data_IF_454509286456
#
_entry.id   IF_454509286456
#
_cell.length_a   1.000
_cell.length_b   1.000
_cell.length_c   1.000
_cell.angle_alpha   90.00
_cell.angle_beta   90.00
_cell.angle_gamma   90.00
#
_symmetry.space_group_name_H-M   'P 1'
#
loop_
_entity.id
_entity.type
_entity.pdbx_description
1 polymer ?
#
# COMPACT_ATOMS: atom_id res chain seq x y z
N UNK A 1 10.39 42.11 19.11
CA UNK A 1 10.52 41.16 18.17
C UNK A 1 10.25 40.01 19.23
N UNK A 2 10.25 38.96 19.38
CA UNK A 2 10.26 38.09 20.36
C UNK A 2 11.25 37.49 19.88
N UNK A 3 12.59 37.45 20.70
CA UNK A 3 14.26 36.81 20.20
C UNK A 3 13.97 35.38 20.11
N UNK A 4 13.09 34.19 20.40
CA UNK A 4 12.82 32.62 20.40
C UNK A 4 12.65 32.35 19.23
N UNK A 5 12.12 33.12 18.27
CA UNK A 5 11.14 33.00 16.60
C UNK A 5 11.86 31.08 16.32
N UNK A 6 13.30 31.37 16.05
CA UNK A 6 14.13 30.36 15.51
C UNK A 6 14.70 29.49 16.53
N UNK A 7 14.53 29.73 17.38
CA UNK A 7 14.90 28.58 18.30
C UNK A 7 14.01 27.60 18.76
N UNK A 8 13.14 27.15 17.55
CA UNK A 8 11.59 26.03 17.28
C UNK A 8 12.67 25.15 16.58
N UNK A 9 13.57 26.22 15.24
CA UNK A 9 13.89 25.24 14.33
C UNK A 9 15.18 24.25 14.26
N UNK A 10 16.38 24.82 15.46
CA UNK A 10 17.48 24.52 15.86
C UNK A 10 17.30 22.70 15.76
N UNK A 11 16.05 22.25 16.19
CA UNK A 11 16.18 20.59 16.56
C UNK A 11 15.59 19.58 15.09
N UNK A 12 15.59 20.61 14.14
CA UNK A 12 14.83 20.23 12.70
C UNK A 12 16.41 19.57 12.29
N UNK A 13 16.63 18.44 12.38
CA UNK A 13 17.47 17.42 11.73
C UNK A 13 17.86 17.76 10.26
N UNK A 14 18.80 18.23 9.47
CA UNK A 14 18.56 17.98 7.85
C UNK A 14 18.09 16.59 7.45
N UNK A 15 17.08 16.07 6.65
CA UNK A 15 17.29 15.01 5.90
C UNK A 15 18.18 14.52 5.48
N UNK A 16 18.63 13.33 5.53
CA UNK A 16 20.42 12.83 5.55
C UNK A 16 19.86 12.81 3.49
N UNK A 17 20.95 12.69 3.12
CA UNK A 17 20.64 12.35 1.70
C UNK A 17 20.52 10.95 2.00
N UNK A 18 20.84 10.02 2.00
CA UNK A 18 20.40 8.51 2.35
C UNK A 18 18.61 8.53 2.69
N UNK A 19 18.31 9.07 3.27
CA UNK A 19 16.81 9.22 3.17
C UNK A 19 15.90 10.08 1.88
N UNK A 20 16.49 10.72 1.63
CA UNK A 20 16.20 11.41 0.09
C UNK A 20 16.14 9.76 -1.02
N UNK A 21 17.39 9.29 -1.27
CA UNK A 21 17.13 7.68 -2.07
C UNK A 21 16.54 6.89 -1.57
N UNK A 22 16.05 6.77 -0.44
CA UNK A 22 14.99 5.37 0.15
C UNK A 22 13.76 6.18 -0.03
N UNK A 23 13.54 7.21 0.11
CA UNK A 23 12.04 7.68 -0.22
C UNK A 23 11.77 7.67 -1.89
N UNK A 24 12.80 7.85 -3.05
CA UNK A 24 12.63 7.81 -4.20
C UNK A 24 12.52 6.57 -4.42
N UNK A 25 13.61 4.97 -4.53
CA UNK A 25 13.08 3.95 -4.25
C UNK A 25 11.83 3.43 -3.91
N UNK A 26 11.40 3.79 -2.97
CA UNK A 26 10.01 3.77 -2.11
C UNK A 26 9.10 3.96 -2.90
N UNK A 27 9.23 5.42 -3.69
CA UNK A 27 8.40 5.99 -4.56
C UNK A 27 7.91 4.80 -5.85
N UNK A 28 9.09 4.54 -6.44
CA UNK A 28 9.50 3.84 -8.05
C UNK A 28 8.87 2.14 -7.78
N UNK A 29 9.26 1.57 -6.17
CA UNK A 29 8.39 0.35 -5.56
C UNK A 29 7.05 0.87 -6.10
N UNK A 30 6.70 1.19 -5.28
CA UNK A 30 5.10 1.68 -5.25
C UNK A 30 4.73 1.83 -6.32
N UNK A 31 5.35 2.66 -7.31
CA UNK A 31 4.23 2.80 -9.09
C UNK A 31 4.80 0.93 -9.63
N UNK A 32 5.50 -0.02 -9.49
CA UNK A 32 5.87 -1.08 -10.18
C UNK A 32 4.62 -1.72 -9.48
N UNK A 33 4.53 -1.52 -8.27
CA UNK A 33 3.35 -2.20 -7.28
C UNK A 33 2.03 -2.15 -7.93
N UNK A 34 1.79 -0.82 -8.12
CA UNK A 34 0.26 -0.66 -8.48
C UNK A 34 0.35 -1.00 -9.81
N UNK A 35 1.26 -1.04 -10.71
CA UNK A 35 1.21 -1.37 -12.37
C UNK A 35 0.87 -2.87 -12.50
N UNK A 36 1.47 -3.61 -11.68
CA UNK A 36 1.60 -5.13 -11.65
C UNK A 36 0.35 -5.77 -11.32
N UNK A 37 -0.10 -5.21 -9.94
CA UNK A 37 -1.37 -5.29 -9.66
C UNK A 37 -2.45 -5.03 -10.68
N UNK A 38 -2.62 -3.56 -11.49
CA UNK A 38 -3.35 -3.65 -12.41
C UNK A 38 -3.41 -4.15 -13.52
N UNK A 39 -1.97 -5.24 -13.72
CA UNK A 39 -2.14 -6.16 -15.07
C UNK A 39 -2.66 -7.03 -14.80
N UNK A 40 -2.50 -7.68 -13.48
CA UNK A 40 -3.03 -8.87 -13.06
C UNK A 40 -4.42 -8.75 -12.70
N UNK A 41 -5.36 -7.87 -12.52
CA UNK A 41 -6.48 -7.21 -12.48
C UNK A 41 -7.05 -7.31 -13.30
N UNK A 42 -6.65 -6.66 -14.39
CA UNK A 42 -7.54 -6.41 -16.17
C UNK A 42 -6.94 -7.75 -16.80
N UNK A 43 -6.28 -8.63 -16.46
CA UNK A 43 -6.07 -9.75 -17.61
C UNK A 43 -7.20 -10.91 -17.59
N UNK A 44 -7.19 -11.41 -18.95
CA UNK A 44 -8.69 -12.28 -18.84
C UNK A 44 -8.91 -13.20 -17.91
N UNK A 45 -7.85 -13.88 -17.71
CA UNK A 45 -8.06 -14.62 -16.09
C UNK A 45 -7.47 -14.27 -15.05
N UNK A 46 -7.60 -13.14 -14.73
CA UNK A 46 -6.93 -12.88 -13.60
C UNK A 46 -7.30 -12.81 -12.13
N UNK A 47 -6.70 -12.99 -11.42
CA UNK A 47 -7.00 -13.26 -9.86
C UNK A 47 -8.56 -12.65 -9.51
N UNK A 48 -8.43 -11.55 -9.65
CA UNK A 48 -9.66 -10.86 -9.22
C UNK A 48 -10.65 -11.04 -10.45
N UNK A 49 -11.39 -11.45 -11.81
CA UNK A 49 -12.62 -12.16 -12.09
C UNK A 49 -12.70 -13.47 -11.32
N UNK A 50 -11.59 -14.45 -10.90
CA UNK A 50 -11.90 -15.66 -10.85
C UNK A 50 -12.82 -15.56 -9.32
N UNK A 51 -12.07 -14.97 -8.64
CA UNK A 51 -12.40 -14.79 -6.95
C UNK A 51 -14.27 -13.86 -7.16
N UNK A 52 -14.30 -13.18 -7.51
CA UNK A 52 -15.68 -12.55 -8.06
C UNK A 52 -16.54 -13.59 -8.51
N UNK A 53 -16.11 -14.55 -9.99
CA UNK A 53 -16.53 -15.28 -10.10
C UNK A 53 -17.02 -16.33 -8.89
N UNK A 54 -16.43 -16.64 -8.47
CA UNK A 54 -16.56 -17.83 -7.38
C UNK A 54 -17.67 -17.42 -5.96
N UNK A 55 -17.35 -15.62 -5.97
CA UNK A 55 -18.79 -15.03 -5.20
C UNK A 55 -20.00 -15.15 -5.40
N UNK A 56 -20.42 -15.48 -6.95
CA UNK A 56 -21.79 -15.30 -7.35
C UNK A 56 -21.83 -16.44 -7.95
N UNK A 57 -21.06 -17.16 -7.83
CA UNK A 57 -21.33 -19.09 -8.42
C UNK A 57 -22.41 -19.61 -7.63
N UNK A 58 -22.50 -19.60 -6.20
CA UNK A 58 -23.87 -20.13 -5.30
C UNK A 58 -24.19 -19.28 -4.03
N UNK A 59 -24.86 -19.48 -3.72
CA UNK A 59 -25.97 -19.09 -2.69
C UNK A 59 -25.19 -18.93 -1.78
N UNK A 60 -24.43 -19.98 -1.57
CA UNK A 60 -23.35 -20.12 -0.27
C UNK A 60 -22.35 -19.35 -0.33
N UNK A 61 -22.01 -19.68 -1.26
CA UNK A 61 -20.60 -18.32 -1.96
C UNK A 61 -21.29 -16.48 -1.96
N UNK A 62 -22.45 -16.21 -1.83
CA UNK A 62 -22.99 -15.26 -1.67
C UNK A 62 -23.48 -14.53 -0.35
N UNK A 63 -23.48 -15.63 0.05
CA UNK A 63 -23.36 -15.31 2.00
C UNK A 63 -22.01 -14.83 2.42
N UNK A 64 -20.71 -14.94 1.87
CA UNK A 64 -19.91 -14.49 1.94
C UNK A 64 -19.53 -12.61 1.63
N UNK A 65 -20.42 -11.99 0.79
CA UNK A 65 -20.06 -11.10 0.75
C UNK A 65 -20.88 -9.80 1.76
N UNK A 66 -21.34 -10.26 2.41
CA UNK A 66 -21.54 -9.53 3.80
C UNK A 66 -20.05 -9.78 5.05
N UNK A 67 -19.72 -10.98 4.63
CA UNK A 67 -18.30 -11.26 5.53
C UNK A 67 -16.79 -10.42 5.24
N UNK A 68 -17.24 -10.34 3.93
CA UNK A 68 -15.92 -9.47 3.16
C UNK A 68 -16.62 -8.16 3.15
N UNK A 69 -17.83 -7.57 3.39
CA UNK A 69 -17.85 -6.04 3.67
C UNK A 69 -17.27 -5.69 5.19
N UNK A 70 -17.95 -6.63 6.15
CA UNK A 70 -16.93 -6.25 7.03
C UNK A 70 -16.29 -6.20 7.78
N UNK A 71 -15.34 -7.26 6.96
CA UNK A 71 -14.01 -7.11 7.22
C UNK A 71 -13.28 -6.32 6.28
N UNK A 72 -13.66 -5.47 5.17
CA UNK A 72 -12.88 -4.47 4.63
C UNK A 72 -13.87 -3.11 5.49
N UNK A 73 -15.01 -3.14 5.67
CA UNK A 73 -14.96 -1.93 6.70
C UNK A 73 -13.96 -2.25 7.76
N UNK A 74 -13.92 -3.54 8.55
CA UNK A 74 -12.79 -3.52 9.78
C UNK A 74 -11.64 -3.03 9.51
N UNK A 75 -11.08 -2.99 8.17
CA UNK A 75 -9.63 -3.02 7.65
C UNK A 75 -9.44 -1.68 7.27
N UNK A 76 -10.52 -0.98 6.79
CA UNK A 76 -10.53 0.56 6.80
C UNK A 76 -10.93 1.17 7.68
N UNK A 77 -11.40 0.74 9.31
CA UNK A 77 -11.37 1.17 10.90
C UNK A 77 -9.95 1.35 10.88
N UNK A 78 -9.73 0.17 11.02
CA UNK A 78 -8.01 -0.06 11.37
C UNK A 78 -6.45 0.61 10.96
N UNK A 79 -7.06 1.24 9.15
CA UNK A 79 -5.95 1.80 8.55
C UNK A 79 -6.48 3.63 8.90
N UNK A 80 -7.72 3.71 8.93
CA UNK A 80 -8.06 5.08 9.04
C UNK A 80 -8.21 6.02 11.10
N UNK A 81 -8.18 5.21 11.36
CA UNK A 81 -8.00 5.76 12.83
C UNK A 81 -7.28 6.61 13.32
N UNK A 82 -7.81 7.97 13.38
CA UNK A 82 -7.44 9.29 13.52
C UNK A 82 -6.04 9.27 14.84
N UNK A 83 -5.01 9.64 14.55
CA UNK A 83 -4.13 9.50 15.47
C UNK A 83 -3.52 11.09 15.33
N UNK A 84 -4.27 11.69 16.35
CA UNK A 84 -3.81 12.99 16.64
C UNK A 84 -3.15 12.80 17.08
N UNK A 85 -1.32 12.83 16.94
CA UNK A 85 -0.82 13.34 18.20
C UNK A 85 1.14 11.70 17.86
N UNK A 86 0.82 10.78 17.57
CA UNK A 86 2.05 9.82 17.22
C UNK A 86 1.77 9.24 15.85
N UNK A 87 3.08 9.19 15.41
CA UNK A 87 3.01 8.64 13.55
C UNK A 87 3.56 7.17 14.38
N UNK A 88 2.03 5.97 14.86
CA UNK A 88 2.31 4.91 14.64
C UNK A 88 2.76 4.17 13.01
N UNK A 89 3.73 3.22 13.20
CA UNK A 89 3.91 2.22 12.29
C UNK A 89 2.73 1.76 10.92
N UNK A 90 1.26 1.45 11.77
CA UNK A 90 0.28 0.98 11.53
C UNK A 90 -0.20 1.74 10.12
N UNK A 91 0.11 3.05 10.34
CA UNK A 91 -0.41 3.99 8.95
C UNK A 91 0.52 3.55 7.65
N UNK A 92 1.61 3.04 7.80
CA UNK A 92 2.69 2.89 6.66
C UNK A 92 2.40 1.16 6.24
N UNK A 93 1.65 0.89 6.89
CA UNK A 93 1.25 -0.77 6.48
C UNK A 93 0.61 -0.91 4.78
N UNK A 94 0.03 -0.47 4.16
CA UNK A 94 -0.57 -0.11 2.96
C UNK A 94 0.25 0.20 2.48
N UNK A 95 1.55 1.44 2.68
CA UNK A 95 3.03 1.44 1.68
C UNK A 95 3.22 0.39 1.69
N UNK A 96 4.12 -0.28 2.48
CA UNK A 96 5.24 -1.31 2.64
C UNK A 96 4.49 -2.92 2.15
N UNK A 97 3.33 -2.92 2.31
CA UNK A 97 2.43 -4.15 1.37
C UNK A 97 3.12 -3.90 -0.33
N UNK A 98 2.69 -2.53 -0.34
CA UNK A 98 2.25 -1.94 -2.28
C UNK A 98 4.10 -1.86 -2.41
N UNK A 99 4.88 -1.85 -1.68
CA UNK A 99 6.49 -1.82 -1.96
C UNK A 99 7.01 -3.60 -1.69
N UNK A 100 6.56 -4.40 -1.07
CA UNK A 100 6.54 -5.69 -1.46
C UNK A 100 6.04 -6.12 -2.61
N UNK A 101 4.48 -6.18 -2.90
CA UNK A 101 4.10 -6.46 -4.42
C UNK A 101 5.17 -5.65 -5.32
N UNK A 102 5.51 -4.65 -5.49
CA UNK A 102 6.40 -4.21 -6.35
C UNK A 102 7.61 -4.77 -6.39
N UNK A 103 8.48 -4.71 -5.46
CA UNK A 103 9.36 -5.83 -5.14
C UNK A 103 9.55 -7.14 -5.82
N UNK A 104 8.25 -7.83 -5.55
CA UNK A 104 7.76 -9.35 -6.16
C UNK A 104 7.49 -9.01 -7.91
N UNK A 105 7.07 -7.93 -8.19
CA UNK A 105 6.89 -7.95 -9.82
C UNK A 105 7.93 -7.22 -10.30
N UNK A 106 9.25 -6.12 -9.63
CA UNK A 106 10.81 -6.31 -10.43
C UNK A 106 11.28 -7.18 -10.51
N UNK A 107 11.46 -8.19 -9.28
CA UNK A 107 11.99 -9.27 -9.83
C UNK A 107 11.33 -9.62 -10.57
N UNK A 108 10.17 -10.61 -10.68
CA UNK A 108 9.70 -11.20 -11.74
C UNK A 108 10.05 -10.77 -12.90
N UNK A 109 9.74 -9.81 -13.44
CA UNK A 109 10.23 -8.63 -14.53
C UNK A 109 11.71 -8.77 -15.29
N UNK A 110 12.75 -9.11 -13.75
CA UNK A 110 13.93 -9.22 -13.83
C UNK A 110 14.92 -10.67 -14.25
N UNK A 111 13.65 -11.75 -13.03
CA UNK A 111 14.54 -13.28 -13.59
C UNK A 111 13.40 -14.14 -14.65
N UNK A 112 12.05 -13.45 -15.22
CA UNK A 112 11.66 -14.30 -16.28
C UNK A 112 10.97 -13.27 -17.53
N UNK A 113 11.65 -12.30 -17.74
CA UNK A 113 12.19 -12.04 -18.81
C UNK A 113 10.87 -10.51 -19.15
N UNK A 114 9.90 -10.76 -18.63
CA UNK A 114 8.46 -9.38 -18.65
C UNK A 114 7.55 -10.13 -19.52
N UNK A 115 6.46 -9.90 -19.27
CA UNK A 115 5.32 -10.47 -19.75
C UNK A 115 5.08 -11.56 -19.59
#
# INVERSE_FOLDING_TARGET
MDPNKYAKNDKIKPDSPFSTIMSVVSFLLVIIGIIGVSMEFFKEAGIFKTILGKLFESTSSMLWIPVIGVAFWLFNKWTSSPSKTEKRKAGDIPMYIMMAIGAFYLFRIMTTGGV
#
